data_IF_447098160462
#
_entry.id   IF_447098160462
#
_cell.length_a   1.000
_cell.length_b   1.000
_cell.length_c   1.000
_cell.angle_alpha   90.00
_cell.angle_beta   90.00
_cell.angle_gamma   90.00
#
_symmetry.space_group_name_H-M   'P 1'
#
loop_
_entity.id
_entity.type
_entity.pdbx_description
1 polymer ?
#
# COMPACT_ATOMS: atom_id res chain seq x y z
N UNK A 1 32.84 17.87 0.05
CA UNK A 1 31.59 17.94 -1.23
C UNK A 1 31.59 16.33 -0.97
N UNK A 2 30.79 15.97 0.17
CA UNK A 2 30.63 14.36 -0.02
C UNK A 2 29.57 13.96 -0.69
N UNK A 3 29.04 12.85 -1.59
CA UNK A 3 28.29 12.54 -2.35
C UNK A 3 27.57 12.05 -1.76
N UNK A 4 26.01 12.17 -1.75
CA UNK A 4 24.99 12.49 -1.64
C UNK A 4 24.56 10.82 -1.84
N UNK A 5 23.87 9.65 -1.20
CA UNK A 5 23.35 8.10 -0.72
C UNK A 5 21.70 8.25 -0.75
N UNK A 6 21.32 7.88 -1.71
CA UNK A 6 20.09 7.41 -1.46
C UNK A 6 19.68 6.21 -0.76
N UNK A 7 18.33 5.56 0.11
CA UNK A 7 18.08 4.51 0.42
C UNK A 7 17.01 4.27 -0.39
N UNK A 8 16.35 3.13 -0.70
CA UNK A 8 14.85 3.27 -1.27
C UNK A 8 14.26 2.02 -0.86
N UNK A 9 13.43 1.16 -0.33
CA UNK A 9 12.20 0.10 0.17
C UNK A 9 11.78 0.52 -1.23
N UNK A 10 11.62 -1.30 -1.24
CA UNK A 10 10.61 -2.27 -1.82
C UNK A 10 10.21 -3.43 -1.55
N UNK A 11 8.68 -3.64 -2.02
CA UNK A 11 7.65 -4.74 -1.71
C UNK A 11 7.25 -5.13 -3.02
N UNK A 12 7.08 -6.47 -3.84
CA UNK A 12 5.99 -6.52 -5.13
C UNK A 12 4.57 -7.54 -4.20
N UNK A 13 3.70 -7.01 -5.08
CA UNK A 13 2.27 -7.37 -4.79
C UNK A 13 1.38 -7.32 -6.09
N UNK A 14 1.24 -8.50 -6.78
CA UNK A 14 0.21 -9.33 -7.72
C UNK A 14 -0.69 -9.47 -6.80
N UNK A 15 -1.86 -8.80 -7.68
CA UNK A 15 -3.22 -9.23 -7.43
C UNK A 15 -4.17 -9.42 -7.92
N UNK A 16 -4.72 -10.51 -7.98
CA UNK A 16 -5.47 -11.59 -8.89
C UNK A 16 -6.80 -11.47 -8.77
N UNK A 17 -7.27 -10.80 -9.51
CA UNK A 17 -8.96 -10.53 -9.14
C UNK A 17 -9.75 -11.65 -9.71
N UNK A 18 -9.46 -12.98 -9.83
CA UNK A 18 -10.58 -13.71 -10.40
C UNK A 18 -11.82 -13.54 -11.01
N UNK A 19 -12.29 -13.91 -12.18
CA UNK A 19 -13.88 -13.24 -12.46
C UNK A 19 -14.70 -14.21 -11.48
N UNK A 20 -15.47 -13.42 -11.17
CA UNK A 20 -16.90 -14.01 -10.20
C UNK A 20 -16.44 -14.35 -8.55
N UNK A 21 -14.74 -14.57 -8.06
CA UNK A 21 -14.21 -15.09 -7.03
C UNK A 21 -13.60 -14.08 -6.48
N UNK A 22 -12.62 -13.25 -7.12
CA UNK A 22 -11.63 -12.25 -6.77
C UNK A 22 -12.64 -11.57 -5.39
N UNK A 23 -12.04 -11.40 -4.24
CA UNK A 23 -12.62 -10.72 -2.76
C UNK A 23 -11.76 -9.64 -2.93
N UNK A 24 -12.83 -9.01 -2.21
CA UNK A 24 -13.00 -7.44 -1.76
C UNK A 24 -11.09 -7.28 -0.73
N UNK A 25 -10.97 -6.11 -0.98
CA UNK A 25 -10.22 -5.36 -0.35
C UNK A 25 -10.17 -4.61 0.57
N UNK A 26 -10.93 -4.47 2.10
CA UNK A 26 -11.76 -3.19 2.72
C UNK A 26 -10.51 -2.07 2.84
N UNK A 27 -11.74 -1.08 2.38
CA UNK A 27 -11.01 0.12 3.36
C UNK A 27 -9.63 0.22 4.19
N UNK A 28 -8.44 1.02 3.70
CA UNK A 28 -7.40 0.79 4.43
C UNK A 28 -6.54 1.93 4.18
N UNK A 29 -5.62 2.58 4.44
CA UNK A 29 -4.19 3.27 4.02
C UNK A 29 -3.07 2.46 4.89
N UNK A 30 -2.03 2.48 2.65
CA UNK A 30 -0.46 1.59 3.11
C UNK A 30 -0.15 1.91 4.32
N UNK A 31 0.17 3.08 4.91
CA UNK A 31 0.52 3.69 6.53
C UNK A 31 0.69 3.40 7.41
N UNK A 32 -0.82 1.89 7.42
CA UNK A 32 -1.28 0.97 8.38
C UNK A 32 -0.24 0.13 8.32
N UNK A 33 0.04 -0.44 7.64
CA UNK A 33 1.08 -1.46 6.93
C UNK A 33 2.84 -1.75 7.10
N UNK A 34 2.92 -0.07 6.37
CA UNK A 34 4.45 0.14 6.44
C UNK A 34 4.49 1.56 7.08
N UNK A 35 4.84 2.13 8.01
CA UNK A 35 5.31 3.11 8.58
C UNK A 35 6.64 4.16 8.62
N UNK A 36 6.62 5.02 8.11
CA UNK A 36 7.73 5.77 7.73
C UNK A 36 7.53 6.91 8.57
N UNK A 37 8.78 7.59 8.87
CA UNK A 37 8.65 8.78 9.77
C UNK A 37 9.17 9.80 9.14
N UNK A 38 9.35 10.82 8.44
CA UNK A 38 7.84 11.39 8.34
C UNK A 38 6.80 10.69 7.33
N UNK A 39 5.69 11.01 7.58
CA UNK A 39 4.67 9.91 6.90
C UNK A 39 4.53 9.65 5.62
N UNK A 40 4.74 10.97 5.06
CA UNK A 40 4.35 11.33 3.59
C UNK A 40 5.61 10.40 2.59
N UNK A 41 6.76 9.92 3.38
CA UNK A 41 7.56 9.23 2.23
C UNK A 41 7.62 7.84 2.04
N UNK A 42 6.05 7.75 1.54
CA UNK A 42 5.81 6.19 1.36
C UNK A 42 4.75 6.32 0.29
N UNK A 43 5.20 5.58 -1.10
CA UNK A 43 4.25 6.06 -1.82
C UNK A 43 4.48 4.10 -2.92
N UNK A 44 2.24 3.99 -2.85
CA UNK A 44 1.92 2.68 -3.21
C UNK A 44 2.15 3.44 -5.17
N UNK A 45 2.66 2.42 -5.97
CA UNK A 45 2.75 2.36 -7.45
C UNK A 45 1.63 0.78 -7.96
N UNK A 46 1.05 1.29 -8.59
CA UNK A 46 -0.42 0.01 -8.95
C UNK A 46 -0.39 0.37 -10.35
N UNK A 47 0.03 -1.00 -11.16
CA UNK A 47 0.07 -1.29 -12.40
C UNK A 47 -1.37 -2.12 -12.56
N UNK A 48 -2.27 -1.59 -13.91
CA UNK A 48 -3.01 -2.20 -14.47
C UNK A 48 -2.43 -3.57 -15.68
N UNK A 49 -3.14 -4.41 -15.19
CA UNK A 49 -2.27 -5.54 -15.91
C UNK A 49 -3.62 -5.72 -16.87
N UNK A 50 -4.42 -5.57 -16.64
CA UNK A 50 -5.67 -6.02 -16.98
C UNK A 50 -6.32 -4.84 -17.10
N UNK A 51 -7.78 -4.22 -17.91
CA UNK A 51 -8.52 -3.02 -17.58
C UNK A 51 -9.35 -3.71 -15.98
N UNK A 52 -9.28 -1.90 -15.56
CA UNK A 52 -9.90 -2.65 -14.36
C UNK A 52 -11.23 -1.26 -14.42
N UNK A 53 -12.42 -1.79 -13.75
CA UNK A 53 -14.05 -1.07 -13.99
C UNK A 53 -14.60 -1.29 -12.86
N UNK A 54 -15.73 -0.59 -12.53
CA UNK A 54 -16.52 -0.96 -11.48
C UNK A 54 -17.31 -2.18 -11.45
N UNK A 55 -17.35 -2.89 -12.49
CA UNK A 55 -17.56 -4.73 -12.61
C UNK A 55 -16.74 -5.34 -11.92
N UNK A 56 -15.38 -5.26 -12.45
CA UNK A 56 -14.38 -5.76 -12.27
C UNK A 56 -13.40 -5.48 -10.96
N UNK A 57 -13.70 -4.71 -9.92
CA UNK A 57 -13.18 -4.48 -8.92
C UNK A 57 -12.20 -3.31 -9.08
N UNK A 58 -12.52 -2.22 -9.92
CA UNK A 58 -11.05 -1.43 -9.80
C UNK A 58 -10.73 -0.61 -8.43
N UNK A 59 -9.95 0.29 -8.49
CA UNK A 59 -9.36 0.98 -7.06
C UNK A 59 -11.15 2.11 -6.65
N UNK A 60 -11.15 2.62 -5.47
CA UNK A 60 -11.94 3.25 -5.07
C UNK A 60 -10.95 4.31 -3.77
N UNK A 61 -10.73 5.65 -3.75
CA UNK A 61 -9.99 6.17 -3.37
C UNK A 61 -11.39 7.21 -2.31
N UNK A 62 -10.81 7.86 -1.78
CA UNK A 62 -11.68 9.56 -0.92
C UNK A 62 -10.29 10.44 -1.09
N UNK A 63 -10.47 11.20 -2.10
CA UNK A 63 -9.68 12.36 -2.32
C UNK A 63 -9.61 13.38 -1.23
N UNK A 64 -7.94 13.68 -0.65
CA UNK A 64 -8.02 14.39 0.20
C UNK A 64 -7.57 13.78 1.52
N UNK A 65 -8.18 12.45 1.46
CA UNK A 65 -7.80 11.32 2.50
C UNK A 65 -6.78 11.14 3.15
N UNK A 66 -5.48 11.74 2.36
CA UNK A 66 -4.13 11.61 2.89
C UNK A 66 -3.45 12.67 3.82
N UNK A 67 -4.11 13.80 3.76
CA UNK A 67 -4.14 15.32 4.31
C UNK A 67 -4.04 14.88 6.07
N UNK A 68 -3.54 14.05 6.60
CA UNK A 68 -3.37 13.76 8.17
C UNK A 68 -2.41 13.59 8.67
N UNK A 69 -1.88 14.58 9.91
CA UNK A 69 -0.59 14.25 10.88
C UNK A 69 0.26 13.15 10.84
N UNK A 70 -0.97 12.23 11.50
CA UNK A 70 -0.24 11.26 12.37
C UNK A 70 -1.18 9.98 11.59
N UNK A 71 -0.43 8.24 12.32
CA UNK A 71 -1.54 6.89 11.80
C UNK A 71 -1.08 6.32 12.97
N UNK A 72 -2.61 6.48 13.51
CA UNK A 72 -2.65 5.85 14.77
C UNK A 72 -3.36 4.25 15.09
N UNK A 73 -3.58 4.08 13.73
CA UNK A 73 -4.06 2.09 13.48
C UNK A 73 -2.54 1.42 12.78
N UNK A 74 -2.00 0.47 13.20
CA UNK A 74 -0.99 0.23 13.17
C UNK A 74 -0.73 -1.52 12.61
N UNK A 75 -0.20 -1.68 11.96
CA UNK A 75 -0.06 -3.55 11.55
C UNK A 75 1.47 -3.55 12.13
N UNK A 76 1.56 -4.13 13.35
CA UNK A 76 3.11 -4.19 13.63
C UNK A 76 3.86 -5.69 13.97
N UNK A 77 4.91 -5.92 14.07
CA UNK A 77 5.59 -6.88 14.52
C UNK A 77 5.72 -7.09 15.92
N UNK A 78 5.52 -7.89 16.55
CA UNK A 78 6.02 -8.11 17.93
C UNK A 78 6.93 -8.56 18.08
N UNK A 79 7.99 -8.13 18.94
CA UNK A 79 9.10 -9.09 19.19
C UNK A 79 8.72 -10.09 20.15
N UNK A 80 7.99 -10.65 20.36
CA UNK A 80 7.82 -11.90 21.30
C UNK A 80 8.56 -12.87 20.78
N UNK A 81 8.74 -13.94 21.86
CA UNK A 81 9.32 -14.90 22.21
C UNK A 81 7.86 -16.07 21.64
N UNK A 82 6.57 -15.71 22.21
CA UNK A 82 5.78 -16.59 22.16
C UNK A 82 4.59 -15.56 22.40
N UNK A 83 3.10 -16.20 21.66
CA UNK A 83 2.25 -15.72 21.32
C UNK A 83 1.73 -14.72 19.31
N UNK A 84 0.98 -14.30 19.29
CA UNK A 84 0.77 -13.41 18.03
C UNK A 84 2.01 -13.14 17.69
N UNK A 85 3.17 -13.15 16.75
CA UNK A 85 4.30 -12.15 15.95
C UNK A 85 3.75 -11.06 15.23
N UNK A 86 2.77 -10.83 15.05
CA UNK A 86 1.91 -9.79 14.39
C UNK A 86 0.33 -9.23 14.98
N UNK A 87 0.31 -7.77 15.25
CA UNK A 87 -0.99 -7.83 16.14
C UNK A 87 -1.28 -5.90 15.09
N UNK A 88 -2.34 -5.88 15.44
CA UNK A 88 -2.91 -4.69 15.18
C UNK A 88 -2.66 -3.70 16.27
N UNK A 89 -2.68 -2.62 16.14
CA UNK A 89 -2.56 -1.92 17.56
C UNK A 89 -2.93 -0.39 17.30
N UNK A 90 -3.86 0.30 17.95
CA UNK A 90 -4.48 1.37 17.97
C UNK A 90 -6.15 1.11 17.29
N UNK A 91 -6.55 2.66 17.25
CA UNK A 91 -8.18 2.47 16.65
C UNK A 91 -8.08 2.43 15.13
N UNK A 92 -9.01 1.17 14.93
CA UNK A 92 -9.46 1.09 13.74
C UNK A 92 -10.16 2.28 13.22
N UNK A 93 -9.79 3.29 12.11
CA UNK A 93 -10.71 4.13 11.31
C UNK A 93 -11.89 3.27 10.97
N UNK A 94 -12.86 4.45 10.98
CA UNK A 94 -13.89 4.27 10.30
C UNK A 94 -13.94 5.32 8.78
N UNK A 95 -14.38 4.50 7.80
CA UNK A 95 -14.50 5.10 6.56
C UNK A 95 -15.93 5.20 6.36
N UNK A 96 -16.28 6.87 5.80
CA UNK A 96 -17.16 7.25 5.14
C UNK A 96 -17.27 6.30 3.62
N UNK A 97 -18.27 5.34 3.58
CA UNK A 97 -18.58 4.70 2.08
C UNK A 97 -18.89 5.46 1.25
N UNK A 98 -19.80 6.53 1.51
CA UNK A 98 -20.22 7.02 0.29
C UNK A 98 -19.20 8.05 -0.11
N UNK A 99 -18.16 8.60 0.48
CA UNK A 99 -17.32 9.17 -0.07
C UNK A 99 -16.05 8.48 -0.92
N UNK A 100 -16.05 7.61 -1.32
CA UNK A 100 -15.11 6.61 -2.02
C UNK A 100 -16.06 7.51 -3.62
N UNK A 101 -14.82 7.47 -4.15
CA UNK A 101 -15.12 7.52 -5.82
C UNK A 101 -14.24 6.55 -6.47
N UNK A 102 -14.63 5.67 -7.28
CA UNK A 102 -14.48 4.37 -8.14
C UNK A 102 -13.34 5.47 -9.20
N UNK A 103 -12.15 4.60 -9.86
CA UNK A 103 -11.18 4.93 -10.60
C UNK A 103 -10.87 4.34 -11.67
N UNK A 104 -12.06 3.35 -12.12
CA UNK A 104 -11.86 2.75 -13.78
C UNK A 104 -10.70 3.45 -14.20
N UNK A 105 -9.56 2.42 -14.93
CA UNK A 105 -8.47 2.90 -15.94
C UNK A 105 -8.41 1.37 -16.39
N UNK A 106 -7.65 2.00 -18.06
CA UNK A 106 -7.51 1.18 -19.08
C UNK A 106 -5.79 0.29 -18.76
N UNK A 107 -5.77 -1.14 -19.19
CA UNK A 107 -4.59 -1.82 -19.04
C UNK A 107 -3.22 -0.50 -19.56
N UNK A 108 -2.26 -1.19 -18.76
CA UNK A 108 -0.98 -0.16 -18.75
C UNK A 108 -0.87 0.86 -18.01
N UNK A 109 -2.15 1.48 -17.45
CA UNK A 109 -2.11 2.88 -16.50
C UNK A 109 -1.59 2.24 -15.50
N UNK A 110 -0.68 3.72 -14.59
CA UNK A 110 -0.46 3.35 -13.39
C UNK A 110 -1.11 4.26 -12.51
N UNK A 111 -1.15 4.00 -11.58
CA UNK A 111 -2.07 4.67 -10.14
C UNK A 111 -0.70 5.13 -8.98
N UNK A 112 -1.02 6.32 -8.63
CA UNK A 112 0.03 6.56 -7.55
C UNK A 112 -0.98 6.40 -6.47
N UNK A 113 -0.64 5.99 -5.53
CA UNK A 113 -1.06 5.88 -4.07
C UNK A 113 -0.26 6.61 -2.88
N UNK A 114 -0.45 7.72 -2.75
CA UNK A 114 0.04 8.41 -1.12
C UNK A 114 -0.45 7.35 -0.09
N UNK A 115 0.64 6.91 0.69
CA UNK A 115 1.09 6.27 2.30
C UNK A 115 -0.57 6.39 2.92
N UNK A 116 -1.12 7.36 2.95
CA UNK A 116 -2.05 7.83 3.46
C UNK A 116 -3.40 7.76 3.33
N UNK A 117 -3.14 8.19 1.68
CA UNK A 117 -4.60 8.01 1.26
C UNK A 117 -5.85 6.98 1.56
N UNK A 118 -7.23 7.11 1.99
CA UNK A 118 -7.66 5.66 2.05
C UNK A 118 -8.52 5.21 0.72
N UNK A 119 -8.14 4.07 0.32
CA UNK A 119 -8.60 3.42 -1.01
C UNK A 119 -9.01 2.09 0.01
N UNK A 120 -9.71 1.07 -1.48
CA UNK A 120 -10.63 -0.02 -1.71
C UNK A 120 -10.46 -0.79 -2.52
N UNK A 121 -11.08 -1.64 -2.47
CA UNK A 121 -11.60 -2.41 -4.09
C UNK A 121 -12.45 -3.63 -3.70
N UNK A 122 -13.70 -3.64 -4.39
CA UNK A 122 -14.61 -3.99 -4.60
C UNK A 122 -14.43 -5.51 -4.57
N UNK A 123 -15.43 -6.50 -4.53
CA UNK A 123 -15.43 -8.13 -4.96
C UNK A 123 -15.32 -7.92 -7.02
N UNK A 124 -14.78 -8.74 -7.73
CA UNK A 124 -15.28 -8.90 -8.76
C UNK A 124 -16.23 -10.09 -8.82
N UNK A 125 -17.39 -9.08 -9.26
CA UNK A 125 -18.28 -9.95 -9.75
C UNK A 125 -18.53 -10.33 -10.83
N UNK A 126 -17.72 -9.66 -11.84
CA UNK A 126 -17.99 -9.72 -13.43
C UNK A 126 -17.23 -11.17 -14.10
N UNK A 127 -17.58 -11.42 -15.38
CA UNK A 127 -17.05 -12.22 -16.34
C UNK A 127 -15.86 -11.56 -16.65
N UNK A 128 -14.82 -10.89 -16.19
CA UNK A 128 -13.50 -10.69 -16.87
C UNK A 128 -12.86 -10.58 -15.30
N UNK A 129 -11.43 -11.12 -15.65
CA UNK A 129 -10.38 -11.15 -14.91
C UNK A 129 -9.87 -9.23 -14.72
N UNK A 130 -9.57 -9.33 -13.43
CA UNK A 130 -8.66 -7.98 -13.29
C UNK A 130 -7.27 -8.23 -12.46
N UNK A 131 -6.12 -8.76 -12.96
CA UNK A 131 -5.34 -8.25 -12.97
C UNK A 131 -4.50 -6.53 -12.42
N UNK A 132 -3.29 -6.97 -11.91
CA UNK A 132 -2.41 -5.93 -11.11
C UNK A 132 -1.00 -5.85 -10.74
N UNK A 133 -0.43 -5.24 -11.17
CA UNK A 133 1.01 -5.55 -10.15
C UNK A 133 1.09 -4.07 -9.14
N UNK A 134 1.89 -4.10 -8.11
CA UNK A 134 2.17 -3.02 -7.08
C UNK A 134 3.20 -2.95 -6.46
N UNK A 135 4.13 -1.91 -6.00
CA UNK A 135 5.05 -2.02 -5.20
C UNK A 135 4.78 -0.71 -4.65
N UNK A 136 5.31 -0.99 -3.45
CA UNK A 136 5.61 -0.03 -2.45
C UNK A 136 7.12 1.19 -2.40
N UNK A 137 7.25 2.26 -2.42
CA UNK A 137 8.72 3.06 -2.61
C UNK A 137 8.90 3.74 -1.55
N UNK A 138 10.05 3.48 -0.75
CA UNK A 138 10.33 4.48 0.67
C UNK A 138 11.24 5.60 0.78
N UNK A 139 11.26 6.56 0.44
CA UNK A 139 12.46 7.67 0.07
C UNK A 139 12.83 7.63 2.04
N UNK A 140 13.83 7.23 1.71
CA UNK A 140 15.11 6.23 3.07
C UNK A 140 15.90 7.29 3.31
N UNK A 141 16.35 8.46 2.45
CA UNK A 141 17.12 9.74 2.77
C UNK A 141 16.49 10.90 3.56
N UNK A 142 15.09 10.81 3.23
CA UNK A 142 14.21 12.14 4.15
C UNK A 142 13.37 11.34 5.44
N UNK A 143 13.55 9.53 5.29
CA UNK A 143 12.86 8.83 6.34
C UNK A 143 13.18 8.11 6.78
N UNK A 144 13.20 7.79 8.35
CA UNK A 144 13.19 7.00 9.01
C UNK A 144 11.99 5.62 8.95
N UNK A 145 12.61 3.92 8.66
CA UNK A 145 11.58 3.27 8.33
C UNK A 145 11.30 2.56 9.60
N UNK A 146 9.74 2.51 10.41
CA UNK A 146 9.73 1.68 11.21
C UNK A 146 10.20 0.34 11.85
N UNK A 147 11.15 -0.06 12.90
CA UNK A 147 11.55 -1.16 13.22
C UNK A 147 10.47 -2.16 13.50
N UNK A 148 9.37 -1.64 13.71
CA UNK A 148 8.05 -2.56 14.22
C UNK A 148 7.11 -2.68 12.68
N UNK A 149 8.07 -2.28 11.50
CA UNK A 149 7.07 -3.13 10.17
C UNK A 149 7.00 -4.18 10.45
N UNK A 150 5.84 -5.15 10.34
CA UNK A 150 5.97 -5.93 9.56
C UNK A 150 7.16 -6.81 8.76
N UNK A 151 7.39 -5.90 7.99
CA UNK A 151 8.49 -6.50 6.88
C UNK A 151 9.65 -5.73 7.20
N UNK A 152 10.53 -6.78 7.72
CA UNK A 152 11.84 -5.74 8.25
C UNK A 152 12.80 -6.21 7.08
N UNK A 153 13.85 -5.55 6.34
CA UNK A 153 15.26 -5.79 5.49
C UNK A 153 16.09 -6.71 5.99
N UNK A 154 16.59 -7.82 5.46
CA UNK A 154 17.58 -8.85 6.77
C UNK A 154 18.92 -8.37 5.86
N UNK A 155 19.73 -9.23 6.50
CA UNK A 155 21.28 -8.79 6.11
C UNK A 155 21.23 -9.77 4.58
N UNK A 156 20.83 -10.69 4.29
CA UNK A 156 20.53 -11.56 2.94
C UNK A 156 19.95 -10.78 1.99
N UNK A 157 18.68 -9.94 2.65
CA UNK A 157 17.75 -9.39 1.83
C UNK A 157 17.28 -8.23 2.09
N UNK A 158 18.27 -7.05 1.49
CA UNK A 158 18.11 -5.72 2.11
C UNK A 158 16.70 -5.06 0.39
N UNK A 159 16.22 -3.75 0.91
CA UNK A 159 15.18 -3.36 0.24
C UNK A 159 16.29 -2.57 -0.94
N UNK A 160 15.93 -2.74 -2.48
CA UNK A 160 16.73 -2.33 -3.27
C UNK A 160 16.14 -1.42 -3.65
N UNK A 161 17.50 -0.23 -4.02
CA UNK A 161 17.44 1.16 -4.41
C UNK A 161 16.60 1.08 -5.92
N UNK A 162 15.41 2.15 -6.28
CA UNK A 162 14.93 2.63 -7.20
C UNK A 162 16.13 2.60 -8.26
N UNK A 163 16.67 3.59 -8.38
CA UNK A 163 17.93 3.98 -9.06
C UNK A 163 18.98 3.78 -8.91
N UNK A 164 19.84 2.90 -10.00
CA UNK A 164 21.23 2.78 -9.66
C UNK A 164 22.35 4.03 -10.05
N UNK A 165 22.71 4.84 -8.93
CA UNK A 165 23.24 6.00 -9.29
C UNK A 165 24.80 5.60 -8.97
#
# INVERSE_FOLDING_TARGET
MKPFSANSGRRYQHYRKQPKIGGAVSAHIDATFISVDPIDHLLGMWIAIDDADISNGCLWFVPGSHKVDTVNYRFKRTHATEGSLLKFEGERPAYNEDAFIGVPVKKGSVVLIHGCVAHKSEANTSTKRRHSYAFHIVDRENSSYSDDNWLQPTEMYSFPKLFAN
#
